data_IF_133051232367
#
_entry.id   IF_133051232367
#
_cell.length_a   1.000
_cell.length_b   1.000
_cell.length_c   1.000
_cell.angle_alpha   90.00
_cell.angle_beta   90.00
_cell.angle_gamma   90.00
#
_symmetry.space_group_name_H-M   'P 1'
#
loop_
_entity.id
_entity.type
_entity.pdbx_description
1 polymer ?
#
# COMPACT_ATOMS: atom_id res chain seq x y z
N UNK A 1 13.99 -20.64 14.31
CA UNK A 1 12.84 -20.95 14.78
C UNK A 1 11.79 -20.82 13.55
N UNK A 2 10.44 -22.03 12.91
CA UNK A 2 9.57 -21.16 12.24
C UNK A 2 9.07 -20.21 12.97
N UNK A 3 8.18 -19.24 11.85
CA UNK A 3 7.27 -18.33 12.34
C UNK A 3 6.21 -18.95 13.50
N UNK A 4 6.10 -18.16 14.51
CA UNK A 4 5.23 -18.41 15.76
C UNK A 4 3.90 -18.83 15.40
N UNK A 5 2.94 -18.51 14.72
CA UNK A 5 1.81 -18.88 14.17
C UNK A 5 1.67 -20.42 13.51
N UNK A 6 2.68 -20.89 12.96
CA UNK A 6 3.12 -22.32 12.27
C UNK A 6 3.24 -23.07 13.43
N UNK A 7 4.08 -22.97 14.26
CA UNK A 7 4.52 -23.56 15.09
C UNK A 7 3.19 -23.66 16.23
N UNK A 8 2.49 -22.59 16.66
CA UNK A 8 1.46 -23.02 17.09
C UNK A 8 0.18 -23.94 16.52
N UNK A 9 -0.04 -23.63 14.83
CA UNK A 9 -0.94 -24.58 13.97
C UNK A 9 -0.47 -25.90 14.53
N UNK A 10 0.64 -26.24 13.94
CA UNK A 10 1.45 -27.22 14.06
C UNK A 10 1.31 -28.42 15.46
N UNK A 11 2.02 -27.69 16.33
CA UNK A 11 1.73 -28.36 17.76
C UNK A 11 0.47 -28.79 18.90
N UNK A 12 -0.49 -27.31 18.32
CA UNK A 12 -1.40 -27.21 19.25
C UNK A 12 -2.42 -27.93 18.67
N UNK A 13 -2.87 -26.85 16.94
CA UNK A 13 -4.44 -27.70 16.31
C UNK A 13 -3.78 -28.57 15.53
N UNK A 14 -2.87 -29.09 14.51
CA UNK A 14 -2.85 -30.17 14.07
C UNK A 14 -2.54 -31.42 14.96
N UNK A 15 -1.39 -31.55 15.91
CA UNK A 15 -1.06 -32.19 16.81
C UNK A 15 -1.71 -32.53 18.46
N UNK A 16 -2.86 -31.48 18.46
CA UNK A 16 -3.31 -31.91 19.74
C UNK A 16 -2.58 -31.24 20.98
N UNK A 17 -1.07 -30.95 21.12
CA UNK A 17 -0.77 -30.87 22.35
C UNK A 17 -1.13 -29.97 23.42
N UNK A 18 -1.25 -29.92 24.66
CA UNK A 18 -1.92 -29.15 25.92
C UNK A 18 -0.90 -28.16 25.40
N UNK A 19 -2.01 -26.50 25.27
CA UNK A 19 -1.00 -25.29 25.95
C UNK A 19 -1.77 -24.46 27.20
N UNK A 20 -0.71 -23.65 27.73
CA UNK A 20 -0.77 -22.95 28.30
C UNK A 20 -1.04 -21.42 27.87
N UNK A 21 -2.27 -20.76 28.26
CA UNK A 21 -2.81 -19.50 28.00
C UNK A 21 -1.65 -18.24 27.71
N UNK A 22 -2.63 -17.12 28.03
CA UNK A 22 -1.53 -15.66 28.33
C UNK A 22 -1.01 -15.63 29.37
N UNK A 23 0.32 -15.04 29.53
CA UNK A 23 0.53 -15.22 30.70
C UNK A 23 1.59 -13.54 30.84
N UNK A 24 2.55 -13.49 31.68
CA UNK A 24 2.65 -12.33 32.04
C UNK A 24 4.12 -11.88 30.65
N UNK A 25 3.50 -11.10 29.79
CA UNK A 25 4.72 -11.02 28.55
C UNK A 25 4.75 -12.61 27.77
N UNK A 26 4.00 -13.20 27.92
CA UNK A 26 4.05 -14.56 27.00
C UNK A 26 2.71 -14.94 26.41
N UNK A 27 2.38 -14.99 25.55
CA UNK A 27 0.81 -15.46 24.44
C UNK A 27 0.55 -16.52 24.81
N UNK A 28 1.52 -18.13 24.59
CA UNK A 28 1.14 -19.13 24.63
C UNK A 28 2.15 -19.80 25.21
N UNK A 29 1.94 -21.05 25.88
CA UNK A 29 3.19 -21.62 26.06
C UNK A 29 3.03 -23.35 25.73
N UNK A 30 4.07 -23.91 24.96
CA UNK A 30 3.66 -25.65 24.46
C UNK A 30 4.61 -26.34 25.04
N UNK A 31 3.97 -27.56 26.57
CA UNK A 31 4.95 -27.85 27.56
C UNK A 31 5.32 -29.07 26.41
N UNK A 32 6.03 -29.61 26.52
CA UNK A 32 7.09 -30.33 25.56
C UNK A 32 7.47 -31.38 26.54
N UNK A 33 7.74 -32.79 26.50
CA UNK A 33 8.68 -33.64 27.02
C UNK A 33 10.03 -34.34 25.93
N UNK A 34 11.11 -34.07 25.87
CA UNK A 34 12.34 -34.67 24.95
C UNK A 34 13.19 -35.27 25.90
N UNK A 35 13.19 -36.69 25.55
CA UNK A 35 14.58 -37.29 26.04
C UNK A 35 14.49 -37.36 27.99
N UNK A 36 13.10 -37.44 28.29
CA UNK A 36 12.40 -37.80 29.81
C UNK A 36 12.65 -36.09 30.36
N UNK A 37 13.77 -35.26 29.60
CA UNK A 37 13.21 -33.32 30.26
C UNK A 37 12.04 -32.45 29.94
N UNK A 38 11.70 -31.91 30.35
CA UNK A 38 10.40 -31.07 30.37
C UNK A 38 11.37 -29.16 29.55
N UNK A 39 10.45 -29.13 28.69
CA UNK A 39 10.53 -27.84 27.87
C UNK A 39 9.35 -26.97 27.65
N UNK A 40 9.55 -26.29 27.65
CA UNK A 40 8.51 -25.03 27.00
C UNK A 40 8.85 -24.42 25.49
N UNK A 41 7.63 -25.21 24.85
CA UNK A 41 7.84 -23.87 23.52
C UNK A 41 6.99 -22.32 23.32
N UNK A 42 7.42 -21.44 24.03
CA UNK A 42 6.77 -20.24 23.74
C UNK A 42 6.96 -19.08 23.19
N UNK A 43 5.73 -18.45 23.14
CA UNK A 43 5.97 -17.04 22.33
C UNK A 43 5.56 -15.73 23.07
N UNK A 44 6.93 -14.85 23.18
CA UNK A 44 7.14 -13.99 24.38
C UNK A 44 7.03 -12.77 23.79
N UNK A 45 7.45 -11.56 24.68
CA UNK A 45 7.38 -10.32 23.90
C UNK A 45 8.57 -10.44 22.87
N UNK A 46 9.56 -11.32 23.31
CA UNK A 46 11.30 -11.09 22.17
C UNK A 46 10.87 -12.15 21.50
N UNK A 47 9.75 -12.84 20.81
CA UNK A 47 9.49 -13.73 19.90
C UNK A 47 9.52 -15.45 20.86
N UNK A 48 9.80 -16.07 19.68
CA UNK A 48 9.54 -17.47 20.11
C UNK A 48 10.76 -18.28 20.26
N UNK A 49 10.57 -19.07 21.31
CA UNK A 49 11.75 -19.70 21.71
C UNK A 49 11.60 -20.94 22.48
N UNK A 50 12.81 -22.01 22.56
CA UNK A 50 12.41 -23.45 23.57
C UNK A 50 13.13 -23.43 24.85
N UNK A 51 12.49 -23.82 25.98
CA UNK A 51 12.97 -22.71 27.46
C UNK A 51 13.12 -24.27 28.00
N UNK A 52 13.98 -24.57 28.83
CA UNK A 52 14.02 -25.42 29.59
C UNK A 52 13.69 -24.92 31.32
N UNK A 53 12.86 -25.73 31.84
CA UNK A 53 12.37 -24.96 33.33
C UNK A 53 13.86 -24.96 34.25
N UNK A 54 13.55 -24.22 34.79
CA UNK A 54 14.86 -23.95 36.41
C UNK A 54 13.80 -24.87 37.52
N UNK A 55 14.39 -26.11 37.69
CA UNK A 55 13.94 -26.91 38.57
C UNK A 55 14.68 -26.81 40.16
N UNK A 56 14.79 -25.32 40.27
CA UNK A 56 15.98 -24.93 41.76
C UNK A 56 14.73 -25.01 42.45
N UNK A 57 13.93 -25.52 43.95
CA UNK A 57 12.97 -25.34 44.81
C UNK A 57 12.86 -23.76 45.18
N UNK A 58 12.22 -23.20 44.51
CA UNK A 58 12.18 -21.41 44.99
C UNK A 58 12.34 -20.59 43.66
N UNK A 59 13.20 -21.30 42.96
CA UNK A 59 13.04 -19.92 41.50
C UNK A 59 12.06 -19.64 40.91
N UNK A 60 12.35 -18.11 41.02
CA UNK A 60 11.11 -17.04 40.46
C UNK A 60 12.03 -16.56 39.59
N UNK A 61 12.44 -17.35 38.28
CA UNK A 61 13.25 -16.90 37.26
C UNK A 61 14.03 -17.92 36.93
N UNK A 62 14.14 -18.05 35.05
CA UNK A 62 15.05 -19.30 34.68
C UNK A 62 16.33 -18.92 34.89
N UNK A 63 17.01 -20.27 35.29
CA UNK A 63 18.68 -20.17 35.28
C UNK A 63 19.11 -19.85 33.85
N UNK A 64 20.33 -19.98 33.65
CA UNK A 64 21.30 -20.14 33.07
C UNK A 64 21.16 -21.67 32.28
N UNK A 65 20.78 -21.86 30.70
CA UNK A 65 20.81 -23.70 30.47
C UNK A 65 21.92 -23.90 30.49
N UNK A 66 22.01 -25.06 30.64
CA UNK A 66 23.23 -26.49 30.70
C UNK A 66 23.65 -26.83 29.19
N UNK A 67 24.53 -27.02 28.82
CA UNK A 67 25.13 -27.13 27.46
C UNK A 67 24.07 -28.29 27.30
N UNK A 68 23.92 -29.60 27.97
CA UNK A 68 23.16 -30.37 27.65
C UNK A 68 21.74 -30.26 26.91
N UNK A 69 21.09 -28.78 28.06
CA UNK A 69 19.76 -27.95 27.44
C UNK A 69 19.62 -27.18 26.24
N UNK A 70 20.79 -27.06 26.22
CA UNK A 70 20.90 -25.90 24.59
C UNK A 70 20.81 -26.82 23.28
N UNK A 71 21.70 -28.26 23.50
CA UNK A 71 21.96 -28.85 22.83
C UNK A 71 20.36 -29.74 22.26
N UNK A 72 19.68 -29.77 23.22
CA UNK A 72 18.52 -30.36 23.40
C UNK A 72 17.43 -29.49 22.61
N UNK A 73 17.74 -28.14 22.92
CA UNK A 73 16.57 -27.12 22.64
C UNK A 73 16.97 -27.14 21.00
N UNK A 74 18.16 -27.27 20.33
CA UNK A 74 18.45 -27.11 18.88
C UNK A 74 17.83 -28.29 18.55
N UNK A 75 18.19 -29.74 18.60
CA UNK A 75 17.34 -30.95 18.63
C UNK A 75 15.84 -30.81 18.43
N UNK A 76 14.96 -30.30 19.41
CA UNK A 76 13.86 -29.76 19.11
C UNK A 76 12.87 -29.08 18.34
N UNK A 77 14.11 -27.78 18.25
CA UNK A 77 14.38 -27.04 16.93
C UNK A 77 13.79 -27.17 15.54
N UNK A 78 15.17 -28.18 15.47
CA UNK A 78 15.21 -28.81 14.13
C UNK A 78 13.89 -29.69 14.01
N UNK A 79 13.65 -30.51 15.07
CA UNK A 79 12.35 -31.59 14.36
C UNK A 79 10.87 -30.69 14.38
N UNK A 80 10.85 -29.47 15.40
CA UNK A 80 9.73 -28.43 14.95
C UNK A 80 9.94 -28.15 13.07
N UNK A 81 11.04 -27.79 12.95
CA UNK A 81 11.80 -27.02 11.64
C UNK A 81 11.03 -28.11 10.71
N UNK A 82 11.26 -29.72 10.64
CA UNK A 82 11.26 -30.93 9.49
C UNK A 82 9.75 -30.36 9.62
N UNK A 83 8.73 -30.49 10.84
CA UNK A 83 7.80 -31.21 10.90
C UNK A 83 6.50 -30.05 10.18
N UNK A 84 7.29 -28.73 10.37
CA UNK A 84 6.28 -27.64 10.02
C UNK A 84 6.93 -27.45 8.61
N UNK A 85 7.65 -27.85 7.48
CA UNK A 85 7.84 -28.23 6.80
C UNK A 85 6.97 -29.52 5.75
N UNK A 86 6.84 -30.68 6.67
CA UNK A 86 6.11 -31.80 6.30
C UNK A 86 4.26 -31.52 6.65
N UNK A 87 4.14 -30.30 6.77
CA UNK A 87 2.48 -30.38 7.58
C UNK A 87 1.81 -28.77 6.52
N UNK A 88 2.98 -28.21 5.30
CA UNK A 88 2.23 -27.35 4.80
C UNK A 88 1.66 -27.37 3.81
N UNK A 89 0.63 -28.65 3.55
CA UNK A 89 -0.98 -28.97 2.97
C UNK A 89 -1.62 -28.32 3.96
N UNK A 90 -1.43 -28.71 5.19
CA UNK A 90 -2.50 -28.66 6.23
C UNK A 90 -2.28 -26.79 6.41
N UNK A 91 -1.21 -26.65 6.47
CA UNK A 91 -0.82 -24.61 6.56
C UNK A 91 -1.88 -24.32 5.03
N UNK A 92 -1.87 -24.47 4.02
CA UNK A 92 -2.28 -23.97 2.75
C UNK A 92 -3.89 -24.30 3.17
N UNK A 93 -4.79 -25.28 3.67
CA UNK A 93 -5.51 -25.71 3.81
C UNK A 93 -6.72 -24.91 4.85
N UNK A 94 -5.29 -25.05 5.69
CA UNK A 94 -6.10 -23.82 7.14
C UNK A 94 -6.56 -22.36 6.61
N UNK A 95 -4.96 -21.71 5.48
CA UNK A 95 -5.32 -20.69 5.13
C UNK A 95 -6.63 -20.57 3.97
N UNK A 96 -7.40 -21.36 3.43
CA UNK A 96 -8.16 -21.42 2.36
C UNK A 96 -9.53 -21.15 3.25
N UNK A 97 -9.38 -21.38 4.70
CA UNK A 97 -10.42 -22.17 5.24
C UNK A 97 -10.75 -20.18 6.51
N UNK A 98 -9.51 -20.14 6.36
CA UNK A 98 -9.81 -18.39 6.98
C UNK A 98 -10.24 -17.49 6.53
N UNK A 99 -9.48 -17.28 5.19
CA UNK A 99 -10.06 -16.43 4.37
C UNK A 99 -11.41 -16.44 4.06
N UNK A 100 -12.36 -17.27 4.14
CA UNK A 100 -13.46 -17.64 3.64
C UNK A 100 -14.32 -16.90 5.19
N UNK A 101 -14.04 -16.51 5.88
CA UNK A 101 -14.60 -15.69 7.20
C UNK A 101 -14.00 -14.11 7.57
N UNK A 102 -15.16 -13.76 8.28
CA UNK A 102 -14.86 -12.14 8.58
C UNK A 102 -13.57 -12.01 9.41
N UNK A 103 -12.90 -13.20 10.05
CA UNK A 103 -11.87 -12.94 11.19
C UNK A 103 -10.61 -12.80 10.66
N UNK A 104 -10.03 -11.44 10.07
CA UNK A 104 -9.14 -11.58 9.45
C UNK A 104 -9.07 -9.70 9.45
N UNK A 105 -7.86 -9.75 9.23
CA UNK A 105 -7.62 -8.42 9.55
C UNK A 105 -6.66 -8.02 7.79
N UNK A 106 -7.25 -6.71 7.37
CA UNK A 106 -6.78 -6.33 6.04
C UNK A 106 -5.47 -5.09 6.37
N UNK A 107 -4.38 -5.27 6.07
CA UNK A 107 -3.57 -4.48 6.35
C UNK A 107 -3.12 -2.76 5.51
N UNK A 108 -3.76 -1.73 6.12
CA UNK A 108 -3.26 -0.62 5.94
C UNK A 108 -1.96 -0.21 5.63
N UNK A 109 -2.22 0.43 4.39
CA UNK A 109 -0.62 0.67 3.76
C UNK A 109 -0.98 2.46 3.14
N UNK A 110 -2.06 2.93 3.26
CA UNK A 110 -2.50 3.99 2.55
C UNK A 110 -1.62 5.39 3.06
N UNK A 111 -1.25 5.68 4.36
CA UNK A 111 -0.63 6.35 4.72
C UNK A 111 0.26 6.39 3.63
N UNK A 112 1.49 5.63 3.47
CA UNK A 112 2.93 5.83 2.84
C UNK A 112 2.49 6.07 0.98
N UNK A 113 1.90 5.29 0.37
CA UNK A 113 1.19 5.54 -0.38
C UNK A 113 0.62 7.08 -0.74
N UNK A 114 0.11 7.81 0.10
CA UNK A 114 -0.73 8.60 0.08
C UNK A 114 0.57 9.91 0.20
N UNK A 115 1.71 9.71 1.08
CA UNK A 115 2.40 10.30 1.33
C UNK A 115 3.48 10.69 0.19
N UNK A 116 3.67 9.21 -0.68
CA UNK A 116 4.40 9.41 -1.79
C UNK A 116 3.66 10.52 -3.30
N UNK A 117 2.29 10.19 -3.03
CA UNK A 117 1.43 11.59 -4.06
C UNK A 117 1.15 12.36 -3.61
N UNK A 118 1.63 13.08 -2.39
CA UNK A 118 2.02 14.11 -1.87
C UNK A 118 3.16 14.79 -2.24
N UNK A 119 4.45 13.91 -1.91
CA UNK A 119 5.32 14.04 -2.38
C UNK A 119 6.13 14.95 -3.71
N UNK A 120 5.24 13.97 -4.52
CA UNK A 120 5.73 14.10 -6.31
C UNK A 120 4.64 15.54 -6.57
N UNK A 121 3.46 15.81 -5.34
CA UNK A 121 2.38 17.20 -6.18
C UNK A 121 3.41 17.92 -5.84
N UNK A 122 4.28 17.97 -4.56
CA UNK A 122 4.48 19.26 -3.95
C UNK A 122 5.60 19.69 -4.74
N UNK A 123 6.07 19.14 -4.73
CA UNK A 123 7.26 18.63 -5.92
C UNK A 123 7.28 19.58 -7.24
N UNK A 124 5.88 19.21 -7.63
CA UNK A 124 5.66 19.32 -9.14
C UNK A 124 4.86 21.28 -9.11
N UNK A 125 4.23 21.24 -7.69
CA UNK A 125 3.87 22.56 -7.82
C UNK A 125 5.11 24.00 -7.38
N UNK A 126 6.14 23.36 -6.44
CA UNK A 126 7.67 24.09 -6.12
C UNK A 126 8.26 24.72 -7.32
N UNK A 127 7.98 23.50 -8.15
CA UNK A 127 8.99 23.56 -9.45
C UNK A 127 8.70 24.38 -10.17
N UNK A 128 7.18 24.29 -10.40
CA UNK A 128 6.61 25.29 -11.08
C UNK A 128 6.31 26.91 -10.85
N UNK A 129 5.98 27.11 -9.53
CA UNK A 129 6.22 28.26 -9.22
C UNK A 129 7.67 28.87 -9.43
N UNK A 130 8.42 28.26 -9.50
CA UNK A 130 10.26 28.05 -9.23
C UNK A 130 10.00 28.66 -10.85
N UNK A 131 9.99 27.78 -11.47
CA UNK A 131 10.20 27.94 -13.07
C UNK A 131 9.11 29.25 -13.89
N UNK A 132 8.25 29.68 -12.95
CA UNK A 132 7.41 31.19 -12.89
C UNK A 132 8.31 32.02 -12.54
N UNK A 133 8.99 32.48 -11.67
CA UNK A 133 10.37 33.06 -10.92
C UNK A 133 10.91 33.44 -12.02
N UNK A 134 11.68 32.90 -12.49
CA UNK A 134 13.08 32.64 -12.83
C UNK A 134 12.57 32.46 -15.12
N UNK A 135 11.78 32.93 -15.46
CA UNK A 135 11.21 32.43 -16.85
C UNK A 135 11.90 33.65 -17.22
N UNK A 136 12.08 34.50 -17.06
CA UNK A 136 12.88 35.78 -17.89
C UNK A 136 14.74 35.39 -17.67
N UNK A 137 15.30 34.50 -17.03
CA UNK A 137 16.49 34.30 -16.99
C UNK A 137 17.15 34.05 -18.36
N UNK A 138 17.75 33.72 -18.87
CA UNK A 138 19.23 33.39 -19.45
C UNK A 138 20.45 33.05 -19.53
N UNK A 139 21.01 32.24 -19.50
CA UNK A 139 22.51 31.71 -18.99
C UNK A 139 23.21 31.64 -20.37
N UNK A 140 24.21 32.39 -20.55
CA UNK A 140 24.91 32.47 -21.91
C UNK A 140 26.41 31.57 -21.45
N UNK A 141 26.69 30.49 -21.64
CA UNK A 141 28.26 29.79 -21.59
C UNK A 141 28.70 29.96 -23.32
N UNK A 142 29.42 30.29 -23.11
CA UNK A 142 30.35 30.33 -24.15
C UNK A 142 31.72 29.26 -24.51
N UNK A 143 31.31 28.05 -25.09
CA UNK A 143 32.50 26.48 -24.74
C UNK A 143 33.48 26.78 -26.07
N UNK A 144 34.85 27.09 -26.47
CA UNK A 144 35.71 26.71 -26.94
C UNK A 144 36.43 25.50 -27.12
N UNK A 145 35.65 24.30 -27.92
CA UNK A 145 36.56 22.91 -28.00
C UNK A 145 37.43 23.02 -29.22
N UNK A 146 37.73 24.13 -29.88
CA UNK A 146 39.11 24.51 -30.04
C UNK A 146 39.32 25.84 -30.90
N UNK A 147 40.51 26.55 -30.86
CA UNK A 147 40.61 27.86 -31.27
C UNK A 147 40.06 28.20 -31.73
N UNK A 148 39.64 27.59 -33.24
CA UNK A 148 38.94 27.88 -34.13
C UNK A 148 37.06 28.10 -34.42
N UNK A 149 36.95 27.27 -33.42
CA UNK A 149 35.26 27.16 -33.36
C UNK A 149 34.91 27.67 -31.74
N UNK A 150 33.80 28.62 -31.60
CA UNK A 150 33.18 28.96 -30.46
C UNK A 150 31.96 28.48 -30.65
N UNK A 151 31.52 27.74 -29.68
CA UNK A 151 30.09 27.18 -29.56
C UNK A 151 29.09 28.71 -28.55
N UNK A 152 28.08 29.31 -28.72
CA UNK A 152 27.51 29.82 -27.82
C UNK A 152 26.25 29.28 -27.33
N UNK A 153 26.25 28.35 -25.58
CA UNK A 153 25.39 27.61 -25.77
C UNK A 153 24.09 28.77 -24.46
N UNK A 154 22.97 28.90 -24.62
CA UNK A 154 22.07 29.37 -24.29
C UNK A 154 21.01 28.18 -23.31
N UNK A 155 21.44 28.51 -22.00
CA UNK A 155 20.24 27.51 -21.20
C UNK A 155 19.40 28.65 -20.45
N UNK A 156 18.52 27.79 -20.52
CA UNK A 156 17.12 28.96 -19.58
C UNK A 156 16.70 28.12 -18.71
N UNK A 157 17.13 28.15 -17.64
CA UNK A 157 16.89 27.80 -16.64
C UNK A 157 15.38 26.94 -15.60
N UNK A 158 14.24 27.97 -16.40
CA UNK A 158 12.95 27.85 -16.50
C UNK A 158 12.05 26.99 -16.61
N UNK A 159 13.47 26.22 -18.59
CA UNK A 159 12.94 25.22 -19.34
C UNK A 159 13.39 24.08 -18.49
N UNK A 160 14.57 23.55 -17.62
CA UNK A 160 14.46 22.59 -17.26
C UNK A 160 13.57 22.40 -15.96
N UNK A 161 13.52 23.45 -14.87
CA UNK A 161 12.60 23.59 -13.96
C UNK A 161 11.25 22.78 -14.42
N UNK A 162 10.27 23.32 -15.85
CA UNK A 162 9.33 22.49 -16.07
C UNK A 162 9.78 21.27 -16.07
N UNK A 163 10.65 20.77 -17.13
CA UNK A 163 10.32 19.46 -17.42
C UNK A 163 10.90 18.78 -16.45
N UNK A 164 11.27 19.04 -15.15
CA UNK A 164 11.53 18.20 -14.21
C UNK A 164 10.30 18.30 -13.30
N UNK A 165 9.30 19.50 -12.81
CA UNK A 165 7.92 19.38 -12.59
C UNK A 165 6.84 18.71 -13.56
N UNK A 166 6.95 18.73 -15.00
CA UNK A 166 6.25 17.60 -15.54
C UNK A 166 6.88 16.40 -14.98
N UNK A 167 7.81 15.80 -14.80
CA UNK A 167 8.41 14.25 -14.43
C UNK A 167 7.63 14.04 -13.06
N UNK A 168 7.97 15.02 -12.10
CA UNK A 168 7.09 15.04 -10.97
C UNK A 168 5.20 14.55 -10.95
N UNK A 169 4.73 15.23 -11.56
CA UNK A 169 3.29 15.24 -12.22
C UNK A 169 2.79 14.28 -12.55
N UNK A 170 3.84 13.48 -13.45
CA UNK A 170 3.47 12.22 -13.94
C UNK A 170 3.92 10.64 -12.98
N UNK A 171 4.93 11.11 -11.74
CA UNK A 171 4.73 10.64 -10.93
C UNK A 171 3.74 10.45 -9.72
N UNK A 172 3.74 11.83 -9.76
CA UNK A 172 2.49 11.57 -8.59
C UNK A 172 0.99 11.29 -8.97
N UNK A 173 0.80 11.40 -10.12
CA UNK A 173 -0.70 10.82 -10.91
C UNK A 173 -0.51 9.30 -11.17
N UNK A 174 0.84 8.55 -10.62
CA UNK A 174 0.84 7.05 -10.94
C UNK A 174 0.68 6.61 -9.20
N UNK A 175 1.30 7.73 -8.20
CA UNK A 175 1.22 7.40 -7.28
C UNK A 175 -0.09 7.66 -6.63
N UNK A 176 -0.75 8.95 -6.99
CA UNK A 176 -1.96 8.62 -6.40
C UNK A 176 -3.47 7.34 -7.11
N UNK A 177 -3.10 6.98 -8.38
CA UNK A 177 -3.67 5.84 -8.42
C UNK A 177 -3.14 4.70 -8.04
N UNK A 178 -2.21 4.27 -7.73
CA UNK A 178 -1.81 3.42 -6.63
C UNK A 178 -2.08 3.33 -5.11
N UNK A 179 -2.28 4.76 -4.60
CA UNK A 179 -3.22 4.76 -3.05
C UNK A 179 -4.42 4.19 -3.14
N UNK A 180 -5.13 5.06 -4.45
CA UNK A 180 -6.72 4.57 -5.27
C UNK A 180 -7.02 3.22 -5.11
N UNK A 181 -6.13 2.21 -5.30
CA UNK A 181 -6.10 0.84 -5.30
C UNK A 181 -6.41 0.40 -4.30
N UNK A 182 -5.44 0.72 -3.18
CA UNK A 182 -5.70 0.16 -2.28
C UNK A 182 -6.87 1.14 -1.36
N UNK A 183 -7.06 2.53 -1.07
CA UNK A 183 -8.13 2.49 -0.36
C UNK A 183 -9.01 2.63 -0.79
N UNK A 184 -9.60 2.32 -2.13
CA UNK A 184 -11.00 1.81 -2.26
C UNK A 184 -11.45 0.65 -1.35
N UNK A 185 -10.48 -0.53 -1.43
CA UNK A 185 -10.53 -1.84 -0.45
C UNK A 185 -10.91 -1.29 0.85
N UNK A 186 -10.08 -0.47 1.10
CA UNK A 186 -10.29 0.05 2.58
C UNK A 186 -11.64 0.59 2.84
N UNK A 187 -11.88 1.75 2.35
CA UNK A 187 -13.44 2.18 1.85
C UNK A 187 -14.62 1.54 2.21
N UNK A 188 -14.28 0.36 0.93
CA UNK A 188 -15.73 -0.60 0.87
C UNK A 188 -15.48 -1.31 1.77
N UNK A 189 -14.53 -1.73 3.15
CA UNK A 189 -14.93 -2.56 4.23
C UNK A 189 -14.82 -1.14 5.06
N UNK A 190 -15.08 -0.50 5.62
CA UNK A 190 -15.39 0.73 6.33
C UNK A 190 -16.95 0.92 6.32
N UNK A 191 -17.24 0.26 5.07
CA UNK A 191 -19.00 0.94 4.49
C UNK A 191 -19.78 -0.16 4.79
N UNK A 192 -19.06 -1.30 5.32
CA UNK A 192 -19.68 -2.54 5.23
C UNK A 192 -19.99 -3.22 4.14
N UNK A 193 -19.56 -2.87 2.68
CA UNK A 193 -19.52 -3.70 1.69
C UNK A 193 -18.46 -4.91 1.21
N UNK A 194 -17.49 -4.79 1.87
CA UNK A 194 -16.79 -6.11 2.10
C UNK A 194 -16.59 -6.95 3.41
N UNK A 195 -17.04 -7.89 3.28
CA UNK A 195 -17.08 -8.42 5.02
C UNK A 195 -16.53 -9.85 4.76
N UNK A 196 -16.41 -10.63 3.90
CA UNK A 196 -15.18 -11.50 3.77
C UNK A 196 -13.60 -11.40 3.16
N UNK A 197 -12.55 -12.30 3.89
CA UNK A 197 -10.96 -12.29 3.27
C UNK A 197 -11.97 -12.90 1.33
N UNK A 198 -12.34 -13.70 1.26
CA UNK A 198 -12.56 -13.69 -0.23
C UNK A 198 -13.34 -12.40 -0.93
N UNK A 199 -14.33 -11.68 -0.44
CA UNK A 199 -14.04 -10.30 -1.05
C UNK A 199 -13.37 -9.55 -1.28
N UNK A 200 -12.65 -9.77 -0.26
CA UNK A 200 -11.54 -8.57 -0.39
C UNK A 200 -10.50 -9.13 -1.48
N UNK A 201 -10.03 -10.39 -1.93
CA UNK A 201 -9.21 -10.92 -2.79
C UNK A 201 -10.18 -10.71 -3.94
N UNK A 202 -11.07 -11.16 -4.49
CA UNK A 202 -12.09 -10.98 -5.28
C UNK A 202 -11.68 -9.15 -6.10
N UNK A 203 -11.74 -8.33 -4.98
CA UNK A 203 -11.92 -6.52 -5.37
C UNK A 203 -10.88 -6.38 -5.18
N UNK A 204 -9.49 -6.97 -4.34
CA UNK A 204 -7.89 -6.91 -5.14
C UNK A 204 -7.63 -7.35 -6.35
N UNK A 205 -8.09 -8.26 -7.00
CA UNK A 205 -8.06 -8.45 -8.26
C UNK A 205 -8.59 -7.91 -9.27
N UNK A 206 -9.80 -7.64 -8.90
CA UNK A 206 -10.22 -6.64 -10.12
C UNK A 206 -9.88 -5.25 -10.65
N UNK A 207 -10.63 -4.94 -11.58
CA UNK A 207 -9.71 -3.70 -12.27
C UNK A 207 -9.78 -2.45 -11.10
N UNK A 208 -9.43 -1.53 -11.45
CA UNK A 208 -9.57 -0.16 -10.83
C UNK A 208 -10.95 0.23 -10.81
N UNK A 209 -11.72 0.03 -11.87
CA UNK A 209 -13.05 0.82 -12.15
C UNK A 209 -14.35 0.01 -11.36
N UNK A 210 -14.22 -1.27 -11.29
CA UNK A 210 -14.94 -2.17 -10.09
C UNK A 210 -14.08 -1.65 -9.13
N UNK A 211 -12.99 -1.58 -8.70
CA UNK A 211 -12.60 -0.98 -6.87
C UNK A 211 -13.36 0.46 -6.69
N UNK A 212 -13.52 1.58 -7.67
CA UNK A 212 -14.03 2.66 -7.56
C UNK A 212 -15.68 2.48 -7.32
N UNK A 213 -16.08 1.76 -7.75
CA UNK A 213 -17.81 1.38 -8.00
C UNK A 213 -18.13 0.62 -6.53
N UNK A 214 -17.25 -0.42 -6.33
CA UNK A 214 -17.18 -0.86 -4.70
C UNK A 214 -17.13 0.41 -4.02
N UNK A 215 -16.17 0.66 -3.76
CA UNK A 215 -16.00 1.93 -2.95
C UNK A 215 -17.19 3.42 -2.42
N UNK A 216 -17.30 3.71 -3.79
CA UNK A 216 -18.33 4.91 -4.18
C UNK A 216 -19.44 4.81 -5.30
N UNK A 217 -20.15 5.75 -4.83
CA UNK A 217 -21.49 5.52 -5.76
C UNK A 217 -21.83 6.37 -6.82
N UNK A 218 -21.30 5.32 -7.61
CA UNK A 218 -21.42 5.90 -9.10
C UNK A 218 -23.02 6.24 -9.60
N UNK A 219 -23.75 6.29 -8.89
CA UNK A 219 -25.25 6.25 -9.06
C UNK A 219 -25.30 7.39 -8.96
N UNK A 220 -24.64 8.41 -7.94
CA UNK A 220 -24.99 9.86 -7.86
C UNK A 220 -24.21 10.73 -8.78
N UNK A 221 -24.56 11.89 -8.99
CA UNK A 221 -24.20 12.42 -10.64
C UNK A 221 -22.84 13.23 -10.26
N UNK A 222 -22.72 13.65 -8.89
CA UNK A 222 -21.57 14.44 -8.31
C UNK A 222 -20.18 13.31 -8.46
N UNK A 223 -20.94 12.02 -7.88
CA UNK A 223 -19.40 10.84 -8.00
C UNK A 223 -19.24 10.32 -9.58
N UNK A 224 -20.16 10.06 -10.22
CA UNK A 224 -20.15 10.00 -11.80
C UNK A 224 -18.65 11.31 -12.18
N UNK A 225 -19.04 12.23 -12.01
CA UNK A 225 -18.59 13.32 -13.26
C UNK A 225 -16.98 12.81 -12.86
N UNK A 226 -16.51 12.71 -11.09
CA UNK A 226 -15.20 12.43 -10.64
C UNK A 226 -14.88 10.97 -11.13
N UNK A 227 -15.60 10.33 -11.36
CA UNK A 227 -15.12 8.15 -12.03
C UNK A 227 -14.74 8.98 -13.33
N UNK A 228 -15.63 9.54 -13.86
CA UNK A 228 -15.52 9.66 -16.08
C UNK A 228 -14.20 10.08 -15.73
N UNK A 229 -13.88 11.60 -15.39
CA UNK A 229 -12.87 12.54 -15.60
C UNK A 229 -11.62 11.34 -14.83
N UNK A 230 -11.28 11.14 -14.03
CA UNK A 230 -10.38 10.30 -13.22
C UNK A 230 -9.83 8.95 -14.20
N UNK A 231 -10.88 8.65 -15.20
CA UNK A 231 -10.61 7.41 -15.78
C UNK A 231 -10.35 7.58 -16.99
N UNK A 232 -10.71 8.84 -17.65
CA UNK A 232 -9.99 9.85 -18.56
C UNK A 232 -8.79 10.01 -18.54
N UNK A 233 -8.37 10.59 -17.21
CA UNK A 233 -7.41 10.79 -17.12
C UNK A 233 -6.84 9.37 -17.00
N UNK A 234 -6.67 8.28 -16.24
CA UNK A 234 -6.22 7.08 -16.32
C UNK A 234 -5.54 6.39 -17.66
N UNK A 235 -6.42 6.81 -18.92
CA UNK A 235 -6.51 6.25 -20.21
C UNK A 235 -5.28 7.07 -20.76
N UNK A 236 -5.37 8.49 -20.76
CA UNK A 236 -4.09 9.54 -21.30
C UNK A 236 -3.01 9.18 -20.79
N UNK A 237 -2.75 9.08 -19.34
CA UNK A 237 -1.27 8.70 -18.78
C UNK A 237 -0.62 7.38 -19.16
N UNK A 238 -1.46 5.96 -18.98
CA UNK A 238 -1.01 4.72 -20.14
C UNK A 238 -0.88 5.37 -21.28
N UNK A 239 -1.61 6.03 -21.98
CA UNK A 239 -0.95 5.63 -23.18
C UNK A 239 0.05 6.85 -23.94
N UNK A 240 0.58 7.99 -22.93
CA UNK A 240 1.41 8.55 -22.90
C UNK A 240 2.73 7.38 -22.59
N UNK A 241 2.71 7.39 -21.34
CA UNK A 241 3.56 6.32 -20.86
C UNK A 241 3.87 4.95 -21.98
N UNK A 242 2.89 4.49 -22.22
CA UNK A 242 3.12 3.49 -22.98
C UNK A 242 3.35 3.04 -24.48
N UNK A 243 3.51 4.29 -24.92
CA UNK A 243 4.27 4.87 -26.27
C UNK A 243 5.25 5.76 -26.06
N UNK A 244 6.14 5.29 -25.10
CA UNK A 244 7.62 5.23 -24.96
C UNK A 244 7.78 7.16 -25.12
N UNK A 245 6.83 7.77 -25.19
CA UNK A 245 6.77 9.33 -24.99
C UNK A 245 6.97 10.01 -26.72
N UNK A 246 6.31 9.03 -27.73
CA UNK A 246 5.92 9.88 -28.86
C UNK A 246 5.45 10.53 -28.74
N UNK A 247 5.97 12.27 -28.91
CA UNK A 247 4.92 13.47 -28.20
C UNK A 247 4.36 13.04 -27.56
N UNK A 248 3.18 14.57 -26.78
CA UNK A 248 2.13 14.32 -26.10
C UNK A 248 0.82 13.88 -26.35
N UNK A 249 0.62 13.92 -27.97
CA UNK A 249 -0.61 13.65 -28.64
C UNK A 249 -0.38 11.81 -29.28
N UNK A 250 1.01 11.43 -29.12
CA UNK A 250 1.08 9.92 -30.21
C UNK A 250 2.08 10.67 -31.45
N UNK A 251 2.73 12.41 -31.40
CA UNK A 251 3.37 12.09 -32.41
C UNK A 251 4.52 11.60 -32.81
N UNK A 252 4.48 10.28 -33.60
CA UNK A 252 5.77 9.55 -33.30
C UNK A 252 6.64 10.04 -34.79
N UNK A 253 5.97 10.92 -35.90
CA UNK A 253 6.83 11.20 -36.99
C UNK A 253 6.28 13.20 -37.07
N UNK A 254 6.99 13.51 -38.13
CA UNK A 254 7.26 14.51 -38.67
C UNK A 254 7.38 14.53 -40.01
N UNK A 255 6.85 14.47 -40.88
CA UNK A 255 6.92 14.76 -43.06
C UNK A 255 7.38 16.87 -42.82
N UNK A 256 8.01 16.41 -44.05
CA UNK A 256 8.44 17.78 -44.31
C UNK A 256 7.81 18.60 -45.20
N UNK A 257 7.09 19.89 -45.17
CA UNK A 257 6.38 20.46 -46.31
C UNK A 257 6.89 22.14 -46.11
N UNK A 258 6.65 23.00 -47.00
CA UNK A 258 6.87 24.29 -47.26
C UNK A 258 6.44 25.39 -45.71
N UNK A 259 5.37 24.30 -44.88
CA UNK A 259 4.91 24.97 -43.59
C UNK A 259 6.15 24.45 -42.88
N UNK A 260 7.21 23.79 -43.08
CA UNK A 260 7.89 23.29 -41.94
C UNK A 260 7.97 21.93 -41.55
N UNK A 261 8.13 21.16 -40.26
CA UNK A 261 7.73 19.88 -40.58
C UNK A 261 7.00 19.78 -39.61
N UNK A 262 5.56 18.97 -39.96
CA UNK A 262 4.20 19.10 -39.42
C UNK A 262 4.20 17.52 -38.89
N UNK A 263 3.61 17.58 -37.55
CA UNK A 263 3.48 16.38 -36.74
C UNK A 263 2.95 15.28 -37.87
N UNK A 264 2.68 14.06 -37.43
CA UNK A 264 2.00 13.03 -37.63
C UNK A 264 1.38 12.25 -36.42
N UNK A 265 0.25 12.18 -36.11
CA UNK A 265 -0.79 10.83 -34.72
C UNK A 265 -0.66 9.58 -35.66
N UNK A 266 0.02 8.65 -34.23
CA UNK A 266 -1.15 7.66 -34.76
C UNK A 266 -2.00 7.21 -34.38
N UNK A 267 -3.20 6.48 -34.94
CA UNK A 267 -4.41 6.91 -34.74
C UNK A 267 -4.38 4.50 -34.46
N UNK A 268 -5.04 4.85 -33.39
CA UNK A 268 -5.49 3.03 -32.78
C UNK A 268 -7.11 2.47 -34.00
N UNK A 269 -7.01 3.28 -35.16
CA UNK A 269 -7.93 2.83 -35.78
C UNK A 269 -7.10 2.20 -37.12
N UNK A 270 -7.50 1.12 -37.44
CA UNK A 270 -6.82 0.19 -38.42
C UNK A 270 -6.81 0.86 -39.85
N UNK A 271 -7.99 1.62 -40.05
CA UNK A 271 -8.27 1.98 -41.23
C UNK A 271 -7.60 3.62 -42.08
N UNK A 272 -7.51 4.01 -40.58
CA UNK A 272 -6.66 5.73 -40.49
C UNK A 272 -5.47 5.96 -39.77
N UNK A 273 -4.66 5.22 -39.86
CA UNK A 273 -3.46 5.08 -39.47
C UNK A 273 -2.93 6.10 -38.84
N UNK A 274 -3.11 7.36 -39.61
CA UNK A 274 -2.26 8.39 -39.40
C UNK A 274 -3.36 9.30 -39.56
N UNK A 275 -3.35 10.69 -38.84
CA UNK A 275 -4.04 11.62 -38.50
C UNK A 275 -3.15 12.97 -38.30
N UNK A 276 -3.48 14.29 -38.61
CA UNK A 276 -2.89 15.49 -38.76
C UNK A 276 -3.27 16.17 -37.68
N UNK A 277 -4.30 15.88 -37.10
CA UNK A 277 -5.29 16.16 -36.02
C UNK A 277 -5.53 15.18 -34.77
N UNK A 278 -5.50 15.69 -33.87
CA UNK A 278 -5.83 14.62 -32.40
C UNK A 278 -6.21 15.46 -31.55
N UNK A 279 -6.75 14.47 -30.06
CA UNK A 279 -7.09 15.17 -28.68
C UNK A 279 -6.26 16.23 -28.53
N UNK A 280 -6.10 16.95 -27.12
CA UNK A 280 -5.20 18.32 -26.81
C UNK A 280 -3.71 17.53 -26.23
N UNK A 281 -3.30 18.16 -26.32
CA UNK A 281 -1.83 17.31 -25.39
C UNK A 281 -1.95 17.49 -23.97
N UNK A 282 -1.42 16.47 -23.38
CA UNK A 282 -1.34 15.93 -22.29
C UNK A 282 -1.11 16.88 -21.47
N UNK A 283 -2.25 17.53 -20.50
CA UNK A 283 -1.33 18.84 -19.37
C UNK A 283 -1.50 18.18 -17.72
N UNK A 284 -0.48 18.07 -17.43
CA UNK A 284 0.02 17.64 -16.34
C UNK A 284 -0.63 18.95 -15.01
N UNK A 285 -0.87 20.18 -15.54
CA UNK A 285 -1.32 20.35 -14.56
C UNK A 285 -3.03 20.79 -14.82
N UNK A 286 -3.67 20.76 -15.22
CA UNK A 286 -4.83 20.61 -15.43
C UNK A 286 -5.04 18.86 -14.94
N UNK A 287 -4.00 17.76 -15.12
CA UNK A 287 -4.37 16.60 -14.19
C UNK A 287 -3.95 16.88 -12.97
N UNK A 288 -2.87 17.38 -12.18
CA UNK A 288 -2.85 17.39 -10.69
C UNK A 288 -4.37 18.26 -10.14
N UNK A 289 -4.47 19.20 -10.86
CA UNK A 289 -5.54 20.13 -10.32
C UNK A 289 -7.29 19.13 -10.10
N UNK A 290 -7.18 18.02 -11.37
CA UNK A 290 -8.13 17.01 -11.38
C UNK A 290 -8.34 16.19 -10.04
N UNK A 291 -7.00 15.52 -9.70
CA UNK A 291 -7.00 14.84 -8.81
C UNK A 291 -7.07 15.51 -7.19
N UNK A 292 -6.34 16.73 -6.96
CA UNK A 292 -6.78 17.63 -5.94
C UNK A 292 -8.10 17.88 -5.83
N UNK A 293 -8.76 18.43 -7.16
CA UNK A 293 -10.64 18.18 -7.04
C UNK A 293 -11.54 17.32 -6.83
N UNK A 294 -10.74 15.51 -6.92
CA UNK A 294 -11.38 14.68 -6.31
C UNK A 294 -11.07 14.35 -4.65
N UNK A 295 -9.94 14.86 -4.70
CA UNK A 295 -9.33 14.75 -2.93
C UNK A 295 -10.79 15.56 -2.05
N UNK A 296 -10.51 16.75 -2.94
CA UNK A 296 -11.77 17.50 -1.83
C UNK A 296 -12.84 16.85 -1.76
N UNK A 297 -13.54 16.30 -2.97
CA UNK A 297 -14.87 15.47 -3.06
C UNK A 297 -15.23 14.58 -1.85
N UNK A 298 -14.30 13.88 -2.39
CA UNK A 298 -13.91 12.37 -1.07
C UNK A 298 -14.00 12.87 -0.08
N UNK A 299 -13.27 13.52 0.60
CA UNK A 299 -13.20 14.42 2.11
C UNK A 299 -14.24 15.03 2.57
N UNK A 300 -14.91 16.02 1.67
CA UNK A 300 -16.11 16.92 1.78
C UNK A 300 -17.48 15.76 1.66
N UNK A 301 -17.22 14.72 1.22
CA UNK A 301 -18.69 13.99 1.31
C UNK A 301 -18.91 12.90 2.26
N UNK A 302 -19.59 11.58 2.01
CA UNK A 302 -19.96 11.04 2.74
C UNK A 302 -18.42 9.70 3.70
N UNK A 303 -17.77 10.39 2.67
CA UNK A 303 -16.28 9.55 3.43
C UNK A 303 -15.35 10.33 4.07
N UNK A 304 -15.41 11.08 4.12
CA UNK A 304 -15.06 12.15 5.09
C UNK A 304 -14.70 12.01 6.72
N UNK A 305 -15.45 10.55 7.17
CA UNK A 305 -14.85 10.23 8.54
C UNK A 305 -13.97 9.10 8.32
N UNK A 306 -13.57 8.57 7.07
CA UNK A 306 -12.84 7.66 6.78
C UNK A 306 -11.34 7.92 6.44
N UNK A 307 -11.20 9.18 6.33
CA UNK A 307 -9.62 10.05 5.91
C UNK A 307 -8.98 10.07 7.42
N UNK A 308 -9.27 10.09 8.30
CA UNK A 308 -7.76 9.92 9.16
C UNK A 308 -7.59 8.27 9.67
N UNK A 309 -8.92 7.43 9.63
CA UNK A 309 -8.88 5.95 9.29
C UNK A 309 -7.37 5.28 8.75
N UNK A 310 -8.06 5.87 7.68
CA UNK A 310 -6.89 5.59 6.50
C UNK A 310 -5.39 6.48 6.66
N UNK A 311 -5.04 7.24 7.36
CA UNK A 311 -4.07 7.73 7.38
C UNK A 311 -3.15 7.00 9.17
N UNK A 312 -4.25 6.37 9.60
CA UNK A 312 -3.77 5.65 10.84
C UNK A 312 -2.62 4.43 10.98
N UNK A 313 -2.47 4.16 9.81
CA UNK A 313 -1.58 3.27 9.48
C UNK A 313 -2.71 1.40 10.64
N UNK A 314 -3.95 1.70 11.00
CA UNK A 314 -4.53 1.03 11.56
C UNK A 314 -5.32 -0.18 10.44
N UNK A 315 -4.97 -1.65 10.59
CA UNK A 315 -5.47 -2.42 9.94
C UNK A 315 -6.92 -2.34 9.79
N UNK A 316 -7.83 -2.91 8.90
CA UNK A 316 -9.22 -3.30 8.63
C UNK A 316 -9.81 -4.20 9.32
N UNK A 317 -10.67 -4.37 9.96
CA UNK A 317 -10.82 -6.16 10.64
C UNK A 317 -12.24 -5.87 9.94
N UNK A 318 -12.36 -7.20 9.78
CA UNK A 318 -13.71 -7.79 8.31
C UNK A 318 -14.47 -7.74 9.53
N UNK A 319 -14.15 -8.55 10.63
CA UNK A 319 -15.37 -8.43 11.70
C UNK A 319 -16.48 -7.06 12.37
N UNK A 320 -15.55 -6.06 12.02
CA UNK A 320 -15.76 -4.71 12.48
C UNK A 320 -16.89 -4.29 11.49
N UNK A 321 -16.38 -4.77 9.86
CA UNK A 321 -17.19 -4.56 9.19
C UNK A 321 -18.67 -5.88 8.84
N UNK A 322 -19.04 -6.72 9.30
CA UNK A 322 -19.93 -7.30 9.82
C UNK A 322 -20.52 -6.99 10.90
N UNK A 323 -20.43 -6.51 12.33
CA UNK A 323 -20.68 -6.37 13.34
C UNK A 323 -21.56 -4.60 13.41
N UNK A 324 -21.19 -4.40 12.28
CA UNK A 324 -21.32 -2.69 12.03
C UNK A 324 -20.92 -1.93 13.11
N UNK A 325 -19.32 -2.23 13.83
CA UNK A 325 -18.78 -1.18 14.57
C UNK A 325 -18.52 -0.06 13.47
N UNK A 326 -17.75 -0.52 12.26
CA UNK A 326 -17.22 0.14 11.32
C UNK A 326 -18.64 1.26 10.65
N UNK A 327 -19.81 1.43 10.99
CA UNK A 327 -21.31 1.73 10.18
C UNK A 327 -21.20 2.83 11.33
N UNK A 328 -21.14 2.72 12.88
CA UNK A 328 -21.04 3.25 13.83
C UNK A 328 -19.89 4.43 13.53
N UNK A 329 -18.87 3.56 13.37
CA UNK A 329 -17.52 4.92 13.44
C UNK A 329 -17.65 5.92 12.00
N UNK A 330 -18.04 5.72 10.90
CA UNK A 330 -18.69 6.11 9.95
C UNK A 330 -19.81 7.43 9.63
N UNK A 331 -20.27 7.16 11.05
CA UNK A 331 -21.56 8.45 11.40
C UNK A 331 -20.85 9.80 11.11
N UNK A 332 -19.83 9.80 11.73
CA UNK A 332 -19.17 11.51 12.13
C UNK A 332 -18.10 11.32 11.88
N UNK A 333 -17.10 12.53 11.65
CA UNK A 333 -15.54 12.42 11.80
C UNK A 333 -14.51 12.67 13.18
N UNK A 334 -16.44 13.14 14.03
CA UNK A 334 -15.71 12.98 15.65
C UNK A 334 -16.13 11.26 15.87
N UNK A 335 -17.04 10.38 15.72
CA UNK A 335 -16.73 9.09 16.37
C UNK A 335 -16.00 8.65 15.35
N UNK A 336 -15.52 8.62 14.44
CA UNK A 336 -14.21 7.98 13.88
C UNK A 336 -13.16 8.27 14.20
N UNK A 337 -12.82 9.51 14.49
CA UNK A 337 -11.43 10.01 15.58
C UNK A 337 -11.44 9.13 16.83
N UNK A 338 -12.65 8.88 17.62
CA UNK A 338 -13.02 8.07 19.11
C UNK A 338 -12.58 6.71 18.75
N UNK A 339 -13.31 6.23 17.60
CA UNK A 339 -12.66 4.92 17.29
C UNK A 339 -11.16 4.84 17.09
N UNK A 340 -11.01 5.46 16.00
CA UNK A 340 -9.48 5.31 15.54
C UNK A 340 -8.05 5.58 17.18
N UNK A 341 -8.64 6.36 18.10
CA UNK A 341 -7.89 6.71 19.08
C UNK A 341 -7.79 5.62 20.04
N UNK A 342 -9.44 4.85 20.16
CA UNK A 342 -9.56 3.56 21.35
C UNK A 342 -8.88 2.45 20.57
N UNK A 343 -8.70 2.40 19.33
CA UNK A 343 -8.59 1.48 18.29
C UNK A 343 -6.72 1.08 18.75
N UNK A 344 -6.06 2.72 18.59
CA UNK A 344 -4.29 2.46 18.88
C UNK A 344 -4.24 2.21 20.24
N UNK A 345 -4.81 2.57 21.34
CA UNK A 345 -4.71 2.23 22.24
C UNK A 345 -4.77 0.45 22.46
N UNK A 346 -5.80 0.07 22.07
CA UNK A 346 -5.74 -1.60 22.48
C UNK A 346 -5.01 -2.33 21.52
N UNK A 347 -4.34 -1.67 20.25
CA UNK A 347 -3.12 -2.60 19.43
C UNK A 347 -1.85 -2.10 20.03
N UNK A 348 -1.62 -0.92 20.84
CA UNK A 348 -0.27 -0.41 21.82
C UNK A 348 -0.23 -1.84 22.71
N UNK A 349 -0.95 -1.87 23.51
CA UNK A 349 -1.48 -2.53 24.71
C UNK A 349 -1.36 -4.28 24.17
N UNK A 350 -2.07 -4.80 23.31
CA UNK A 350 -1.45 -6.12 22.49
C UNK A 350 -0.12 -6.05 22.13
N UNK A 351 0.65 -5.34 21.49
CA UNK A 351 1.75 -5.54 21.05
C UNK A 351 3.28 -5.37 22.07
N UNK A 352 2.14 -4.81 23.37
CA UNK A 352 3.55 -5.17 25.01
C UNK A 352 2.82 -6.48 25.66
N UNK A 353 2.18 -7.14 25.00
CA UNK A 353 1.15 -8.20 26.11
C UNK A 353 1.02 -7.59 26.78
N UNK A 354 0.28 -6.48 27.39
CA UNK A 354 -0.24 -6.46 28.63
C UNK A 354 -2.02 -6.48 28.70
N UNK A 355 -2.45 -8.16 29.05
CA UNK A 355 -2.99 -8.86 28.88
C UNK A 355 -4.27 -8.39 29.70
N UNK A 356 -3.92 -7.60 30.94
CA UNK A 356 -5.23 -6.98 32.07
C UNK A 356 -5.01 -5.50 32.15
#
# INVERSE_FOLDING_TARGET
MPAYYLVYFLLVDALSFPRLGQWEKSAWTVPIRYRGRLFGVEHRKMGLGIFAPNLDFGARSSGTPTVQAEQDAIAIANQIRAATAAAEPYFQWRAEQAVSTSKLNVANKSDALFDRYIYFRDSFHRLTEEATRRQGERVVEESSPSANVKFTSVFVPSQALRREANWNAQAAIEAFFSWTEHAFIHLAILQGRLKTGTDVAQLAEADWKTKFKVALAVADARTKVHYDALLDLRAQVRNFVAHGAFGKRGEAFSFHTGAGAVPVLLSSEQRHRFKLNGRPAFEERTAIDQLELFLQFLWSGPCAPAQNYLSSGLPSVLTYAMDGTYTSAMQSVADMDEFVQGFIRQVDRAADMEWW
#
